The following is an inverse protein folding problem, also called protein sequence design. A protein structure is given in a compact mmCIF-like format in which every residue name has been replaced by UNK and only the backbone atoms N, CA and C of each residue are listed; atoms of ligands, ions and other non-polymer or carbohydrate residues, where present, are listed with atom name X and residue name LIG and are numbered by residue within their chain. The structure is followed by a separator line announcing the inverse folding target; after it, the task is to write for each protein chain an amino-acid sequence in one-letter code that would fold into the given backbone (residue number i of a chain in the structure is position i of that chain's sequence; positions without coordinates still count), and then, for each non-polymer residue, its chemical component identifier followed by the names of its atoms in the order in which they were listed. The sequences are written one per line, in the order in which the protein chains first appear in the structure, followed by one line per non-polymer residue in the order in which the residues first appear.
data_IF_665518846149
#
_entry.id   IF_665518846149
#
_cell.length_a   1.000
_cell.length_b   1.000
_cell.length_c   1.000
_cell.angle_alpha   90.00
_cell.angle_beta   90.00
_cell.angle_gamma   90.00
#
_symmetry.space_group_name_H-M   'P 1'
#
loop_
_entity.id
_entity.type
_entity.pdbx_description
1 polymer ?
#
# COMPACT_ATOMS: atom_id res chain seq x y z
N UNK A 1 -13.07 -17.58 17.17
CA UNK A 1 -12.28 -16.82 17.20
C UNK A 1 -11.98 -15.66 18.53
N UNK A 2 -10.80 -15.64 18.68
CA UNK A 2 -10.37 -14.85 20.04
C UNK A 2 -11.24 -13.33 19.81
N UNK A 3 -11.73 -12.55 20.98
CA UNK A 3 -12.49 -11.79 20.83
C UNK A 3 -11.25 -10.04 20.07
N UNK A 4 -12.30 -9.69 19.02
CA UNK A 4 -11.62 -8.76 18.43
C UNK A 4 -10.84 -7.29 19.30
N UNK A 5 -9.34 -7.16 18.81
CA UNK A 5 -8.89 -6.01 19.58
C UNK A 5 -9.62 -4.73 19.37
N UNK A 6 -9.46 -3.97 20.74
CA UNK A 6 -10.06 -2.75 21.18
C UNK A 6 -9.37 -1.86 20.17
N UNK A 7 -9.87 -0.97 19.84
CA UNK A 7 -9.60 0.48 18.94
C UNK A 7 -9.34 1.49 19.61
N UNK A 8 -9.97 1.32 20.94
CA UNK A 8 -9.68 2.42 22.19
C UNK A 8 -8.16 3.37 21.80
N UNK A 9 -7.28 2.40 21.53
CA UNK A 9 -5.86 2.80 22.39
C UNK A 9 -5.37 3.22 20.74
N UNK A 10 -6.05 3.23 19.53
CA UNK A 10 -5.32 3.71 18.23
C UNK A 10 -4.47 5.25 18.43
N UNK A 11 -3.69 5.48 17.59
CA UNK A 11 -2.94 6.56 17.44
C UNK A 11 -2.54 6.62 16.38
N UNK A 12 -2.24 5.42 15.39
CA UNK A 12 -1.64 5.62 14.24
C UNK A 12 -2.69 4.49 13.43
N UNK A 13 -2.64 5.54 12.07
CA UNK A 13 -3.32 4.23 11.19
C UNK A 13 -2.24 4.85 9.90
N UNK A 14 -2.49 3.33 9.90
CA UNK A 14 -0.98 3.11 8.52
C UNK A 14 -1.82 2.29 7.31
N UNK A 15 -1.58 2.81 5.86
CA UNK A 15 -2.34 2.45 4.60
C UNK A 15 -1.62 1.60 3.87
N UNK A 16 -1.74 0.87 3.15
CA UNK A 16 -1.02 0.52 1.65
C UNK A 16 -1.54 1.25 0.93
N UNK A 17 -0.64 1.40 -0.39
CA UNK A 17 -0.83 2.19 -1.48
C UNK A 17 -1.92 1.34 -2.30
N UNK A 18 -1.36 0.74 -3.00
CA UNK A 18 -2.45 0.32 -4.51
C UNK A 18 -2.97 -1.07 -3.85
N UNK A 19 -4.01 -0.52 -4.10
CA UNK A 19 -5.42 -1.07 -3.84
C UNK A 19 -6.24 -0.50 -2.71
N UNK A 20 -5.74 -0.11 -2.36
CA UNK A 20 -6.39 0.58 -0.92
C UNK A 20 -6.10 2.36 -0.65
N UNK A 21 -5.59 3.00 -0.98
CA UNK A 21 -5.14 4.33 -1.89
C UNK A 21 -5.66 4.80 -3.14
N UNK A 22 -5.28 3.49 -3.86
CA UNK A 22 -5.30 4.05 -5.69
C UNK A 22 -5.80 3.04 -5.78
N UNK A 23 -6.98 2.73 -7.22
CA UNK A 23 -6.59 1.66 -7.99
C UNK A 23 -5.57 2.62 -9.04
N UNK A 24 -4.71 1.02 -9.33
CA UNK A 24 -3.48 1.44 -10.04
C UNK A 24 -3.45 0.13 -10.75
N UNK A 25 -4.67 -0.86 -10.52
CA UNK A 25 -4.67 -2.35 -11.62
C UNK A 25 -3.91 -1.36 -12.99
N UNK A 26 -5.05 -0.93 -13.58
CA UNK A 26 -4.94 -0.20 -15.05
C UNK A 26 -3.10 0.38 -15.22
N UNK A 27 -2.94 1.20 -14.18
CA UNK A 27 -1.61 1.59 -14.53
C UNK A 27 -0.40 0.49 -14.73
N UNK A 28 -0.76 -0.27 -13.64
CA UNK A 28 -0.01 -1.55 -13.58
C UNK A 28 0.17 -2.59 -14.69
N UNK A 29 -1.03 -2.47 -15.15
CA UNK A 29 -1.05 -3.04 -16.85
C UNK A 29 -0.65 -2.66 -17.94
N UNK A 30 -0.67 -1.61 -18.05
CA UNK A 30 -0.19 -0.33 -19.15
C UNK A 30 1.44 -0.79 -18.68
N UNK A 31 1.59 -0.32 -17.65
CA UNK A 31 3.48 -0.13 -17.22
C UNK A 31 3.81 -1.23 -17.47
N UNK A 32 3.45 -2.54 -17.20
CA UNK A 32 4.23 -3.64 -17.68
C UNK A 32 4.24 -4.26 -18.88
N UNK A 33 3.10 -4.10 -19.55
CA UNK A 33 2.55 -4.70 -20.88
C UNK A 33 3.42 -3.90 -21.53
N UNK A 34 3.83 -2.54 -21.28
CA UNK A 34 4.93 -1.17 -22.70
C UNK A 34 6.15 -2.09 -22.16
N UNK A 35 6.37 -2.74 -20.98
CA UNK A 35 8.06 -3.22 -20.67
C UNK A 35 8.61 -4.75 -21.71
N UNK A 36 7.12 -5.41 -21.55
CA UNK A 36 6.84 -6.51 -22.09
C UNK A 36 6.92 -6.13 -23.77
N UNK A 37 6.50 -5.60 -24.19
CA UNK A 37 6.30 -5.11 -25.68
C UNK A 37 7.65 -4.57 -26.28
N UNK A 38 8.53 -4.33 -25.38
CA UNK A 38 9.41 -3.54 -25.84
C UNK A 38 10.97 -4.88 -26.49
N UNK A 39 10.53 -5.92 -25.51
CA UNK A 39 11.27 -7.41 -25.38
C UNK A 39 10.60 -8.32 -26.83
N UNK A 40 9.38 -7.95 -27.19
CA UNK A 40 8.42 -8.46 -28.10
C UNK A 40 7.83 -9.85 -27.33
N UNK A 41 7.45 -9.77 -26.21
CA UNK A 41 6.65 -10.66 -25.34
C UNK A 41 5.79 -10.35 -25.20
N UNK A 42 4.52 -11.44 -24.71
CA UNK A 42 2.58 -11.07 -25.13
C UNK A 42 2.98 -10.41 -23.91
N UNK A 43 1.67 -9.85 -23.71
CA UNK A 43 1.02 -9.01 -22.48
C UNK A 43 0.64 -10.05 -21.45
N UNK A 44 0.63 -9.00 -19.93
CA UNK A 44 0.07 -10.39 -18.76
C UNK A 44 -0.92 -10.61 -19.33
N UNK A 45 -0.52 -12.20 -18.27
CA UNK A 45 -1.66 -12.76 -17.85
C UNK A 45 -2.59 -12.38 -16.69
N UNK A 46 -3.73 -12.88 -16.61
CA UNK A 46 -4.05 -12.28 -15.30
C UNK A 46 -3.44 -12.81 -13.87
N UNK A 47 -2.91 -13.79 -13.82
CA UNK A 47 -2.46 -14.41 -13.14
C UNK A 47 -0.74 -13.89 -12.61
N UNK A 48 -0.45 -13.09 -13.82
CA UNK A 48 1.07 -12.22 -13.75
C UNK A 48 0.26 -10.81 -13.22
N UNK A 49 -0.78 -10.07 -13.64
CA UNK A 49 -1.41 -9.02 -13.39
C UNK A 49 -1.32 -9.11 -11.77
N UNK A 50 -2.13 -9.99 -10.96
CA UNK A 50 -2.49 -10.21 -9.54
C UNK A 50 -0.81 -10.26 -8.84
N UNK A 51 0.31 -11.37 -9.91
CA UNK A 51 1.34 -10.87 -8.69
C UNK A 51 2.30 -8.99 -9.09
N UNK A 52 1.63 -8.97 -10.18
CA UNK A 52 2.71 -7.12 -10.35
C UNK A 52 1.67 -6.25 -9.08
N UNK A 53 0.78 -7.03 -9.26
CA UNK A 53 -0.15 -5.69 -8.33
C UNK A 53 0.48 -5.43 -6.96
N UNK A 54 0.83 -6.70 -6.33
CA UNK A 54 1.39 -6.23 -4.89
C UNK A 54 3.16 -6.89 -5.02
N UNK A 55 3.75 -6.83 -5.70
CA UNK A 55 5.08 -6.71 -5.86
C UNK A 55 6.07 -5.28 -5.65
N UNK A 56 7.53 -5.50 -5.79
CA UNK A 56 8.15 -4.75 -5.73
C UNK A 56 7.98 -4.43 -7.39
N UNK A 57 8.03 -3.10 -8.08
CA UNK A 57 8.91 -3.38 -9.65
C UNK A 57 10.01 -4.44 -10.07
N UNK A 58 11.35 -4.29 -9.14
CA UNK A 58 11.64 -5.51 -9.36
C UNK A 58 11.40 -6.68 -9.51
N UNK A 59 10.94 -7.47 -8.32
CA UNK A 59 10.18 -8.49 -8.26
C UNK A 59 9.27 -8.70 -9.41
N UNK A 60 8.17 -8.00 -10.05
CA UNK A 60 7.92 -8.02 -10.82
C UNK A 60 8.98 -8.25 -12.23
N UNK A 61 9.69 -7.14 -12.29
CA UNK A 61 10.74 -7.64 -13.90
C UNK A 61 11.24 -9.10 -13.70
N UNK A 62 11.76 -9.56 -12.36
CA UNK A 62 12.23 -10.96 -12.18
C UNK A 62 11.50 -12.04 -12.70
N UNK A 63 10.38 -12.03 -12.03
CA UNK A 63 9.10 -12.96 -12.59
C UNK A 63 9.09 -12.94 -13.87
N UNK A 64 8.24 -12.10 -14.20
CA UNK A 64 7.44 -11.83 -15.79
C UNK A 64 8.98 -12.10 -17.19
N UNK A 65 10.66 -11.58 -16.72
CA UNK A 65 11.57 -12.31 -17.53
C UNK A 65 12.37 -13.45 -16.77
N UNK A 66 11.67 -14.58 -15.84
CA UNK A 66 12.29 -15.66 -15.07
C UNK A 66 12.03 -16.60 -16.67
N UNK A 67 13.73 -17.19 -17.07
CA UNK A 67 14.64 -17.83 -18.20
C UNK A 67 14.78 -17.01 -18.85
N UNK A 68 14.79 -15.75 -18.97
CA UNK A 68 14.62 -14.73 -20.53
C UNK A 68 16.31 -14.36 -20.69
N UNK A 69 17.12 -14.44 -21.71
CA UNK A 69 18.11 -13.18 -21.23
C UNK A 69 18.01 -12.01 -21.09
N UNK A 70 16.98 -11.36 -21.46
CA UNK A 70 16.57 -10.07 -21.11
C UNK A 70 16.40 -9.56 -20.13
N UNK A 71 16.29 -10.50 -18.70
CA UNK A 71 16.05 -10.07 -17.24
C UNK A 71 16.95 -9.05 -16.49
N UNK A 72 18.34 -9.12 -17.01
CA UNK A 72 18.80 -7.68 -16.66
C UNK A 72 18.62 -6.34 -17.39
N UNK A 73 18.33 -6.67 -18.59
CA UNK A 73 18.14 -5.37 -19.37
C UNK A 73 16.65 -4.80 -19.39
N UNK A 74 16.02 -5.41 -18.87
CA UNK A 74 14.73 -5.62 -18.83
C UNK A 74 14.83 -4.88 -17.38
N UNK A 75 15.50 -4.94 -16.26
CA UNK A 75 15.39 -4.44 -15.04
C UNK A 75 15.90 -2.89 -15.09
N UNK A 76 17.18 -2.32 -16.05
CA UNK A 76 17.64 -1.48 -16.38
C UNK A 76 16.42 -0.75 -17.17
N UNK A 77 15.60 -0.90 -18.47
CA UNK A 77 14.36 -0.32 -19.02
C UNK A 77 13.74 0.66 -18.24
N UNK A 78 13.29 -0.51 -17.34
CA UNK A 78 12.10 -0.66 -16.13
C UNK A 78 12.94 1.04 -15.16
N UNK A 79 13.75 0.65 -14.79
CA UNK A 79 14.25 2.04 -13.97
C UNK A 79 14.63 2.99 -14.98
N UNK A 80 14.36 3.10 -16.13
CA UNK A 80 14.83 4.19 -17.12
C UNK A 80 13.29 4.78 -17.11
N UNK A 81 12.06 4.54 -17.04
CA UNK A 81 10.89 4.70 -18.00
C UNK A 81 10.24 5.53 -17.21
N UNK A 82 9.75 6.98 -17.88
CA UNK A 82 9.14 7.77 -17.53
C UNK A 82 8.05 7.55 -17.04
N UNK A 83 7.20 7.79 -15.52
CA UNK A 83 6.29 6.72 -14.72
C UNK A 83 5.16 8.10 -15.72
N UNK A 84 5.08 9.34 -16.04
CA UNK A 84 3.71 10.07 -16.12
C UNK A 84 3.00 10.07 -16.79
N UNK A 85 3.10 9.27 -18.38
CA UNK A 85 2.59 8.42 -19.02
C UNK A 85 1.20 7.91 -18.10
N UNK A 86 1.48 6.77 -17.13
CA UNK A 86 0.98 5.81 -16.61
C UNK A 86 0.32 5.95 -15.45
N UNK A 87 0.60 7.02 -15.06
CA UNK A 87 -0.29 8.01 -13.63
C UNK A 87 -1.43 8.57 -13.88
N UNK A 88 -1.87 8.69 -14.95
CA UNK A 88 -2.91 9.13 -15.88
C UNK A 88 -3.89 7.98 -15.37
N UNK A 89 -3.29 6.97 -15.66
CA UNK A 89 -4.56 5.66 -15.16
C UNK A 89 -5.21 5.70 -13.53
N UNK A 90 -4.31 6.16 -13.17
CA UNK A 90 -4.40 6.12 -11.58
C UNK A 90 -5.67 6.66 -11.03
N UNK A 91 -6.61 6.24 -10.37
CA UNK A 91 -7.61 6.51 -9.39
C UNK A 91 -7.68 6.53 -8.44
N UNK A 92 -7.85 7.78 -7.03
CA UNK A 92 -7.95 7.73 -5.67
C UNK A 92 -8.76 6.65 -5.49
N UNK A 93 -8.96 5.87 -4.70
CA UNK A 93 -10.28 5.56 -4.14
C UNK A 93 -11.05 6.30 -3.55
N UNK A 94 -12.15 5.61 -3.72
CA UNK A 94 -13.79 6.49 -2.99
C UNK A 94 -13.50 7.06 -1.71
N UNK A 95 -13.91 7.95 -1.46
CA UNK A 95 -14.10 8.35 0.09
C UNK A 95 -12.69 8.72 0.62
N UNK A 96 -11.42 8.32 0.24
CA UNK A 96 -10.12 8.13 0.55
C UNK A 96 -9.53 9.55 1.29
N UNK A 97 -9.75 10.91 0.78
CA UNK A 97 -9.75 12.62 0.89
C UNK A 97 -10.64 12.53 2.34
N UNK A 98 -11.71 12.17 1.85
CA UNK A 98 -12.75 12.89 3.08
C UNK A 98 -12.48 12.09 4.27
N UNK A 99 -12.27 10.90 4.44
CA UNK A 99 -11.87 9.52 5.32
C UNK A 99 -10.84 10.40 6.17
N UNK A 100 -9.66 10.71 5.61
CA UNK A 100 -8.43 10.87 5.55
C UNK A 100 -8.48 12.69 6.56
N UNK A 101 -9.40 13.52 5.82
CA UNK A 101 -9.61 14.85 6.17
C UNK A 101 -10.47 14.84 7.49
N UNK A 102 -10.99 13.68 7.82
CA UNK A 102 -11.67 13.30 9.17
C UNK A 102 -11.05 12.94 10.37
N UNK A 103 -9.70 11.81 10.21
CA UNK A 103 -9.34 11.06 11.01
C UNK A 103 -8.08 11.76 11.59
N UNK A 104 -7.89 12.48 10.37
CA UNK A 104 -6.18 13.34 10.45
C UNK A 104 -6.47 14.59 12.08
N UNK A 105 -7.39 14.81 12.14
CA UNK A 105 -7.57 15.77 13.89
C UNK A 105 -6.68 15.22 15.12
N UNK A 106 -7.73 13.43 14.84
CA UNK A 106 -7.35 12.93 16.00
C UNK A 106 -6.04 11.56 15.79
N UNK A 107 -5.94 11.18 14.47
CA UNK A 107 -4.81 10.56 14.42
C UNK A 107 -3.67 10.77 13.65
N UNK A 108 -2.60 9.98 13.87
CA UNK A 108 -1.28 10.54 13.11
C UNK A 108 -1.45 9.34 11.70
N UNK A 109 -1.09 9.56 10.21
CA UNK A 109 -1.41 9.07 8.77
C UNK A 109 0.00 8.69 8.19
N UNK A 110 0.07 7.24 8.26
CA UNK A 110 1.29 6.85 7.70
C UNK A 110 0.75 5.84 6.33
N UNK A 111 1.99 5.36 5.27
CA UNK A 111 1.78 4.81 4.14
C UNK A 111 3.05 3.84 4.63
N UNK A 112 2.74 2.47 4.40
CA UNK A 112 3.53 1.30 4.37
C UNK A 112 3.17 0.65 2.97
N UNK A 113 4.01 0.77 2.21
CA UNK A 113 4.10 -0.17 0.38
C UNK A 113 4.98 -0.57 -0.14
N UNK A 114 4.92 -1.40 -1.07
CA UNK A 114 6.02 -2.00 -2.02
C UNK A 114 6.36 -1.25 -3.35
N UNK A 115 5.56 -0.21 -3.20
CA UNK A 115 5.58 0.58 -4.05
C UNK A 115 6.81 1.58 -4.37
N UNK A 116 7.42 1.83 -4.87
CA UNK A 116 9.13 2.38 -4.97
C UNK A 116 9.07 3.76 -5.56
N UNK A 117 9.96 4.08 -6.15
CA UNK A 117 10.37 5.56 -7.04
C UNK A 117 9.29 6.28 -7.21
N UNK A 118 8.12 5.56 -8.16
CA UNK A 118 7.04 6.21 -8.23
C UNK A 118 6.43 7.13 -7.02
N UNK A 119 5.98 6.45 -5.61
CA UNK A 119 5.48 6.78 -4.82
C UNK A 119 5.29 8.72 -4.54
N UNK A 120 6.55 9.11 -4.47
CA UNK A 120 6.38 10.36 -4.06
C UNK A 120 5.60 11.22 -5.16
N UNK A 121 5.48 10.72 -6.25
CA UNK A 121 5.07 11.44 -7.55
C UNK A 121 3.90 11.04 -7.65
N UNK A 122 3.20 10.37 -7.32
CA UNK A 122 1.19 9.65 -7.11
C UNK A 122 0.94 10.53 -6.49
N UNK A 123 1.28 10.46 -5.21
CA UNK A 123 0.81 11.13 -4.10
C UNK A 123 0.35 12.95 -4.28
N UNK A 124 1.76 13.39 -4.70
CA UNK A 124 1.47 14.94 -5.19
C UNK A 124 0.29 14.80 -6.30
N UNK A 125 0.86 13.77 -7.43
CA UNK A 125 -0.45 14.36 -8.94
C UNK A 125 -1.97 13.94 -8.25
N UNK A 126 -2.13 13.06 -7.61
CA UNK A 126 -3.37 12.45 -6.78
C UNK A 126 -3.41 13.57 -5.42
N UNK A 127 -2.70 14.70 -5.28
CA UNK A 127 -3.06 15.80 -3.90
C UNK A 127 -3.23 14.97 -2.97
N UNK A 128 -2.53 13.59 -2.45
CA UNK A 128 -2.54 13.12 -1.00
C UNK A 128 -1.70 13.57 -0.47
N UNK A 129 -0.29 13.63 -0.54
CA UNK A 129 0.48 13.91 0.31
C UNK A 129 0.45 14.58 1.68
N UNK A 130 -0.41 16.07 1.44
CA UNK A 130 -0.09 16.96 2.59
C UNK A 130 -1.32 15.66 3.93
N UNK A 131 -1.83 14.66 3.29
CA UNK A 131 -2.86 14.01 3.86
C UNK A 131 -1.80 12.80 4.67
N UNK A 132 -0.39 12.66 4.69
CA UNK A 132 -0.07 11.93 5.57
C UNK A 132 1.29 12.92 6.08
N UNK A 133 1.81 12.07 7.37
CA UNK A 133 2.76 12.46 8.50
C UNK A 133 3.61 11.61 7.96
N UNK A 134 3.78 10.46 7.77
CA UNK A 134 4.92 9.47 7.42
C UNK A 134 4.61 8.72 5.93
N UNK A 135 5.58 8.61 5.18
CA UNK A 135 5.73 7.54 3.96
C UNK A 135 6.95 6.96 4.29
N UNK A 136 6.77 5.43 3.92
CA UNK A 136 7.58 4.44 3.66
C UNK A 136 7.28 3.37 2.82
N UNK A 137 8.56 3.46 1.33
CA UNK A 137 8.14 3.13 0.58
C UNK A 137 9.00 1.66 0.61
N UNK A 138 8.93 0.78 -0.98
CA UNK A 138 10.20 0.18 -0.81
C UNK A 138 11.62 0.39 -0.81
N UNK A 139 11.95 1.74 -1.42
CA UNK A 139 13.38 2.26 -1.09
C UNK A 139 13.42 2.72 0.41
N UNK A 140 12.87 2.53 1.52
CA UNK A 140 13.18 3.36 2.78
C UNK A 140 13.33 2.12 3.69
N UNK A 141 12.95 0.98 2.89
CA UNK A 141 13.68 -0.54 4.03
C UNK A 141 14.46 -1.03 3.18
N UNK A 142 15.47 -2.50 3.35
CA UNK A 142 16.16 -3.25 3.58
C UNK A 142 15.11 -4.74 2.67
N UNK A 143 14.05 -4.44 3.57
CA UNK A 143 13.26 -5.97 3.28
C UNK A 143 11.60 -5.41 2.82
N UNK A 144 11.21 -5.98 1.63
CA UNK A 144 9.94 -5.07 1.37
C UNK A 144 8.88 -6.12 2.01
N UNK A 145 7.87 -5.89 2.38
CA UNK A 145 6.09 -6.68 2.59
C UNK A 145 6.75 -7.87 1.79
N UNK A 146 6.18 -9.16 2.37
CA UNK A 146 5.75 -9.20 3.87
C UNK A 146 6.90 -9.47 5.06
N UNK A 147 8.22 -8.36 4.87
CA UNK A 147 8.56 -8.50 5.91
C UNK A 147 8.35 -7.07 6.92
N UNK A 148 8.36 -7.21 7.91
CA UNK A 148 7.53 -6.25 8.60
C UNK A 148 8.47 -4.84 8.86
N UNK A 149 9.22 -4.58 8.19
CA UNK A 149 10.16 -3.44 8.41
C UNK A 149 9.92 -2.24 8.41
N UNK A 150 8.64 -1.79 7.38
CA UNK A 150 7.68 -0.98 6.86
C UNK A 150 7.34 0.13 7.93
N UNK A 151 6.43 -1.48 8.58
CA UNK A 151 5.81 -1.13 9.71
C UNK A 151 6.39 -0.84 11.04
N UNK A 152 7.46 -1.41 11.75
CA UNK A 152 7.95 -1.05 12.54
C UNK A 152 9.01 0.18 12.61
N UNK A 153 9.34 0.50 11.04
CA UNK A 153 10.13 1.56 10.94
C UNK A 153 8.84 3.02 11.66
N UNK A 154 7.57 2.97 10.61
CA UNK A 154 6.69 3.57 11.71
C UNK A 154 6.29 3.49 12.97
N UNK A 155 6.06 2.75 13.48
CA UNK A 155 5.82 2.51 15.10
C UNK A 155 7.43 3.30 15.61
N UNK A 156 8.39 3.03 15.21
CA UNK A 156 9.80 3.65 15.84
C UNK A 156 9.22 5.55 15.74
N UNK A 157 9.09 5.51 14.67
CA UNK A 157 9.12 6.76 14.20
C UNK A 157 7.82 7.62 15.29
N UNK A 158 6.74 7.19 14.91
CA UNK A 158 5.65 7.81 16.43
C UNK A 158 5.58 7.27 17.71
N UNK A 159 7.00 6.57 17.75
CA UNK A 159 6.63 5.97 19.29
C UNK A 159 5.75 5.45 19.49
N UNK A 160 4.99 4.46 18.99
CA UNK A 160 3.60 3.58 19.23
C UNK A 160 3.82 2.80 19.32
N UNK A 161 3.21 1.63 20.38
CA UNK A 161 3.31 0.35 20.13
C UNK A 161 2.41 -0.26 19.35
N UNK A 162 2.69 -1.65 19.09
CA UNK A 162 1.80 -2.13 17.93
C UNK A 162 0.63 -2.34 17.93
N UNK A 163 0.45 -2.35 19.49
CA UNK A 163 -1.56 -2.14 19.64
C UNK A 163 -1.80 -1.09 19.57
N UNK A 164 -1.24 -0.04 19.43
CA UNK A 164 -2.00 1.18 19.02
C UNK A 164 -1.63 1.87 17.28
N UNK A 165 -1.15 0.72 16.73
CA UNK A 165 -1.54 1.04 15.50
C UNK A 165 -2.28 0.14 14.65
N UNK A 166 -2.83 0.55 13.53
CA UNK A 166 -3.73 -0.29 12.36
C UNK A 166 -3.38 0.23 11.18
N UNK A 167 -3.25 -1.42 10.51
CA UNK A 167 -2.49 -1.45 9.12
C UNK A 167 -3.67 -2.01 8.40
N UNK A 168 -3.89 -1.03 6.65
CA UNK A 168 -5.20 -1.46 6.22
C UNK A 168 -4.38 -1.36 4.80
N UNK A 169 -4.81 -3.01 4.61
CA UNK A 169 -4.25 -3.36 3.41
C UNK A 169 -5.18 -4.21 2.42
N UNK A 170 -5.12 -5.06 1.54
CA UNK A 170 -5.98 -5.58 0.39
C UNK A 170 -5.30 -6.92 0.06
N UNK A 171 -3.63 -7.23 0.51
CA UNK A 171 -3.21 -8.11 -0.16
C UNK A 171 -2.79 -9.00 1.23
N UNK A 172 -2.02 -10.31 0.84
CA UNK A 172 -1.50 -11.64 1.75
C UNK A 172 -0.55 -11.12 2.47
N UNK A 173 0.46 -10.34 1.82
CA UNK A 173 1.43 -9.31 2.47
C UNK A 173 1.42 -8.71 2.94
N UNK A 174 0.36 -7.85 3.12
CA UNK A 174 0.08 -6.69 4.29
C UNK A 174 -0.19 -7.40 5.32
N UNK A 175 -1.03 -8.45 5.54
CA UNK A 175 -1.80 -9.03 6.01
C UNK A 175 -0.53 -10.05 7.23
N UNK A 176 0.22 -10.67 6.20
CA UNK A 176 1.99 -11.33 6.69
C UNK A 176 2.39 -10.15 7.60
N UNK A 177 2.91 -8.93 6.84
CA UNK A 177 3.58 -7.57 7.19
C UNK A 177 3.28 -7.39 8.74
N UNK A 178 1.67 -7.36 8.81
CA UNK A 178 0.78 -6.82 9.82
C UNK A 178 1.24 -7.86 11.11
N UNK A 179 0.92 -8.90 10.92
CA UNK A 179 1.11 -10.65 11.92
C UNK A 179 1.76 -10.22 12.91
N UNK A 180 3.81 -10.31 11.69
CA UNK A 180 4.69 -9.98 12.33
C UNK A 180 4.86 -8.58 12.83
N UNK A 181 4.26 -7.88 12.65
CA UNK A 181 4.72 -6.31 13.64
C UNK A 181 4.04 -6.22 14.73
N UNK A 182 3.08 -7.13 15.34
CA UNK A 182 2.03 -7.14 15.88
C UNK A 182 1.21 -6.01 16.08
N UNK A 183 0.77 -5.79 14.75
CA UNK A 183 0.32 -4.43 14.18
C UNK A 183 -1.52 -5.00 13.94
N UNK A 184 -2.66 -4.36 14.00
CA UNK A 184 -3.75 -4.49 14.03
C UNK A 184 -4.17 -4.15 12.51
N UNK A 185 -4.55 -5.72 11.84
CA UNK A 185 -4.84 -5.87 10.58
C UNK A 185 -6.44 -5.42 10.29
N UNK A 186 -6.73 -4.53 8.74
CA UNK A 186 -7.79 -4.33 8.58
C UNK A 186 -7.73 -4.61 7.12
N UNK A 187 -8.63 -5.51 6.56
CA UNK A 187 -8.70 -6.26 4.95
C UNK A 187 -9.84 -4.93 4.31
N UNK A 188 -9.44 -4.21 3.41
CA UNK A 188 -10.14 -3.95 2.81
C UNK A 188 -10.86 -4.16 1.06
N UNK A 189 -11.71 -4.51 0.98
CA UNK A 189 -12.43 -4.90 0.08
C UNK A 189 -11.71 -5.95 -0.28
N UNK A 190 -10.95 -7.06 0.53
CA UNK A 190 -10.71 -8.60 0.24
C UNK A 190 -11.35 -9.61 1.60
N UNK A 191 -12.13 -10.20 0.97
CA UNK A 191 -12.81 -10.94 2.21
C UNK A 191 -12.18 -12.47 2.83
N UNK A 192 -11.56 -12.64 1.57
CA UNK A 192 -10.68 -13.74 1.81
C UNK A 192 -9.60 -13.57 2.86
N UNK A 193 -9.06 -12.62 3.12
CA UNK A 193 -7.85 -12.12 4.14
C UNK A 193 -8.84 -12.24 5.92
N UNK A 194 -7.57 -13.45 6.53
CA UNK A 194 -7.99 -13.36 7.92
C UNK A 194 -8.26 -12.24 8.77
N UNK A 195 -9.10 -11.35 8.80
CA UNK A 195 -8.81 -10.01 9.49
C UNK A 195 -9.95 -9.66 10.45
N UNK A 196 -9.97 -8.86 12.16
CA UNK A 196 -11.13 -8.51 12.43
C UNK A 196 -11.61 -7.66 12.19
N UNK A 197 -11.76 -6.92 11.12
CA UNK A 197 -12.03 -6.04 10.98
C UNK A 197 -11.44 -5.60 9.19
N UNK A 198 -12.88 -5.57 8.57
CA UNK A 198 -13.32 -5.72 7.13
C UNK A 198 -13.83 -4.52 6.50
N UNK A 199 -13.22 -3.34 5.50
CA UNK A 199 -14.02 -2.26 4.97
C UNK A 199 -14.13 -2.76 3.78
N UNK A 200 -15.28 -2.24 3.30
CA UNK A 200 -15.74 -1.92 1.96
C UNK A 200 -15.42 -0.62 1.60
N UNK A 201 -15.55 0.42 2.53
CA UNK A 201 -15.19 1.97 1.78
C UNK A 201 -14.70 2.55 3.23
N UNK A 202 -13.57 3.42 3.07
CA UNK A 202 -12.78 4.29 3.85
C UNK A 202 -13.32 4.80 5.07
N UNK A 203 -14.89 5.40 4.79
CA UNK A 203 -15.82 6.06 5.45
C UNK A 203 -16.04 4.76 6.73
N UNK A 204 -16.11 3.81 6.43
CA UNK A 204 -16.33 2.95 7.70
C UNK A 204 -15.44 2.93 8.56
N UNK A 205 -14.01 3.01 8.81
CA UNK A 205 -13.33 3.37 9.41
C UNK A 205 -13.36 4.90 10.48
N UNK A 206 -14.40 5.64 10.27
CA UNK A 206 -15.03 6.56 11.19
C UNK A 206 -16.00 5.67 11.81
N UNK A 207 -16.95 4.77 11.90
CA UNK A 207 -18.06 3.83 11.95
C UNK A 207 -17.31 3.21 13.69
N UNK A 208 -16.24 2.39 13.22
CA UNK A 208 -15.47 1.14 13.81
C UNK A 208 -14.24 2.13 14.80
N UNK A 209 -13.54 3.74 14.68
CA UNK A 209 -12.72 4.31 15.33
C UNK A 209 -13.40 5.26 16.63
N UNK A 210 -13.33 5.34 17.67
CA UNK A 210 -13.91 6.02 18.38
C UNK A 210 -14.06 7.24 18.63
N UNK A 211 -14.86 7.81 18.49
CA UNK A 211 -15.08 9.34 18.68
C UNK A 211 -13.62 10.06 18.97
N UNK A 212 -13.27 10.67 18.78
CA UNK A 212 -11.74 11.56 19.81
C UNK A 212 -12.15 12.85 19.96
N UNK A 213 -13.01 12.98 21.28
CA UNK A 213 -13.14 14.96 21.06
C UNK A 213 -12.23 15.35 21.35
N UNK A 214 -11.82 17.31 20.48
CA UNK A 214 -11.01 18.03 20.51
C UNK A 214 -10.21 17.85 21.91
N UNK A 215 -10.87 17.69 23.01
CA UNK A 215 -10.25 18.02 24.30
C UNK A 215 -9.45 16.78 24.97
N UNK A 216 -8.68 15.80 24.55
CA UNK A 216 -8.06 15.21 24.98
C UNK A 216 -6.11 15.28 24.44
N UNK A 217 -6.24 16.43 23.93
CA UNK A 217 -4.97 16.75 23.14
C UNK A 217 -4.14 17.82 24.34
#
# INVERSE_FOLDING_TARGET
MPDAPSLTAIKVIIYDCDGVLIDSRGSNTAFYNHILEKFGLPPLTPRQLDFVQFSTAQAAVDLLFQGSPWREEAQNYQRSIDNRPFLALLRPEPHIREALAALRPAYHTAIATNRGKSLPLVLRELGLAPLFDLTISSYDVTRQKPHPECLLKILEHFRAAAAEAMYIGDAAVDLEASRRAGVIFVAYRNPDLEAYYHLQDHLELLEILPRVSKADK
#
